data_IF_818719773001
#
_entry.id   IF_818719773001
#
_cell.length_a   1.000
_cell.length_b   1.000
_cell.length_c   1.000
_cell.angle_alpha   90.00
_cell.angle_beta   90.00
_cell.angle_gamma   90.00
#
_symmetry.space_group_name_H-M   'P 1'
#
loop_
_entity.id
_entity.type
_entity.pdbx_description
1 polymer ?
#
# COMPACT_ATOMS: atom_id res chain seq x y z
N UNK A 1 18.45 -5.90 0.08
CA UNK A 1 17.17 -4.90 -0.33
C UNK A 1 16.65 -6.77 -1.01
N UNK A 2 17.18 -7.67 -1.37
CA UNK A 2 16.74 -8.73 -1.97
C UNK A 2 15.93 -9.82 -0.63
N UNK A 3 15.41 -9.63 0.00
CA UNK A 3 14.59 -10.20 1.23
C UNK A 3 13.11 -9.94 1.44
N UNK A 4 12.48 -8.82 1.43
CA UNK A 4 11.32 -8.51 1.31
C UNK A 4 10.60 -9.54 0.78
N UNK A 5 10.40 -9.47 -0.39
CA UNK A 5 9.34 -10.20 -1.29
C UNK A 5 9.01 -11.73 -1.47
N UNK A 6 9.93 -12.82 -0.40
CA UNK A 6 10.14 -14.21 -0.26
C UNK A 6 8.89 -14.67 0.27
N UNK A 7 7.94 -14.13 0.78
CA UNK A 7 6.52 -14.24 2.01
C UNK A 7 6.08 -15.22 1.32
N UNK A 8 6.03 -14.90 -0.26
CA UNK A 8 4.33 -15.65 -1.27
C UNK A 8 5.33 -16.45 -2.00
N UNK A 9 6.40 -16.87 -2.21
CA UNK A 9 7.25 -17.77 -2.86
C UNK A 9 7.90 -18.52 -3.06
N UNK A 10 8.48 -18.76 -1.34
CA UNK A 10 9.53 -19.27 -0.82
C UNK A 10 8.27 -20.96 -0.14
N UNK A 11 8.79 -22.36 -0.55
CA UNK A 11 8.30 -23.07 0.50
C UNK A 11 7.70 -22.97 1.77
N UNK A 12 6.78 -23.89 2.22
CA UNK A 12 5.89 -23.64 3.75
C UNK A 12 7.44 -23.73 4.83
N UNK A 13 7.68 -22.47 5.18
CA UNK A 13 8.69 -22.47 6.86
C UNK A 13 7.64 -22.19 7.58
N UNK A 14 8.34 -22.81 8.76
CA UNK A 14 7.52 -23.47 9.93
C UNK A 14 7.81 -22.30 10.84
N UNK A 15 7.46 -20.74 10.18
CA UNK A 15 7.56 -19.55 11.05
C UNK A 15 6.52 -18.48 11.01
N UNK A 16 6.15 -17.95 11.77
CA UNK A 16 5.27 -16.41 11.48
C UNK A 16 5.72 -15.22 10.43
N UNK A 17 4.50 -15.67 9.01
CA UNK A 17 5.01 -14.50 8.31
C UNK A 17 4.22 -13.67 7.86
N UNK A 18 4.53 -12.24 7.45
CA UNK A 18 3.87 -11.32 7.18
C UNK A 18 3.00 -11.16 5.85
N UNK A 19 1.84 -11.06 5.94
CA UNK A 19 0.72 -10.93 4.69
C UNK A 19 1.03 -9.80 4.11
N UNK A 20 1.94 -10.18 2.77
CA UNK A 20 2.09 -9.43 1.24
C UNK A 20 1.38 -9.38 0.90
N UNK A 21 0.29 -10.39 0.80
CA UNK A 21 -1.03 -10.25 -0.03
C UNK A 21 -1.60 -9.21 -1.03
N UNK A 22 -0.98 -8.81 -1.50
CA UNK A 22 -1.44 -8.00 -3.04
C UNK A 22 -2.46 -9.04 -3.80
N UNK A 23 -3.73 -8.37 -4.19
CA UNK A 23 -4.67 -9.67 -5.23
C UNK A 23 -3.68 -9.61 -5.93
N UNK A 24 -3.25 -10.95 -6.52
CA UNK A 24 -3.34 -10.82 -8.51
C UNK A 24 -4.38 -10.29 -8.73
N UNK A 25 -4.30 -9.28 -9.39
CA UNK A 25 -4.81 -8.72 -10.37
C UNK A 25 -4.52 -9.12 -11.52
N UNK A 26 -4.08 -10.70 -11.69
CA UNK A 26 -5.10 -11.34 -12.90
C UNK A 26 -6.38 -11.31 -13.14
N UNK A 27 -6.67 -10.67 -14.22
CA UNK A 27 -8.05 -10.98 -14.46
C UNK A 27 -8.79 -12.34 -14.47
N UNK A 28 -9.74 -12.50 -13.98
CA UNK A 28 -10.44 -13.59 -13.31
C UNK A 28 -10.80 -14.90 -14.54
N UNK A 29 -9.79 -14.44 -15.30
CA UNK A 29 -9.21 -15.74 -16.40
C UNK A 29 -7.93 -15.95 -15.66
N UNK A 30 -7.06 -15.44 -15.25
CA UNK A 30 -5.51 -15.80 -15.22
C UNK A 30 -4.85 -15.93 -14.10
N UNK A 31 -6.32 -16.20 -12.77
CA UNK A 31 -5.59 -17.24 -11.58
C UNK A 31 -5.30 -18.40 -11.87
N UNK A 32 -4.52 -18.88 -12.59
CA UNK A 32 -3.89 -20.12 -12.47
C UNK A 32 -4.61 -21.15 -11.21
N UNK A 33 -5.76 -21.91 -12.31
CA UNK A 33 -7.10 -22.66 -11.84
C UNK A 33 -5.94 -23.63 -10.55
N UNK A 34 -4.80 -23.77 -9.99
CA UNK A 34 -4.12 -24.63 -9.37
C UNK A 34 -2.84 -23.57 -8.39
N UNK A 35 -3.75 -22.70 -7.84
CA UNK A 35 -2.50 -21.43 -6.55
C UNK A 35 -3.40 -21.83 -5.04
N UNK A 36 -2.46 -22.46 -4.58
CA UNK A 36 -2.77 -22.92 -3.29
C UNK A 36 -2.36 -21.41 -2.38
N UNK A 37 -2.36 -20.54 -3.16
CA UNK A 37 -2.37 -18.96 -2.77
C UNK A 37 -3.96 -18.44 -2.48
N UNK A 38 -4.84 -18.76 -3.45
CA UNK A 38 -6.16 -18.89 -2.95
C UNK A 38 -7.04 -19.06 -1.75
N UNK A 39 -6.83 -18.01 -0.64
CA UNK A 39 -7.67 -18.15 0.41
C UNK A 39 -8.70 -17.09 -0.02
N UNK A 40 -9.56 -17.28 1.03
CA UNK A 40 -10.70 -16.48 1.81
C UNK A 40 -10.18 -14.86 1.88
N UNK A 41 -10.75 -13.69 1.43
CA UNK A 41 -10.58 -13.16 1.73
C UNK A 41 -10.53 -12.34 2.71
N UNK A 42 -11.33 -12.99 3.93
CA UNK A 42 -11.69 -13.09 5.37
C UNK A 42 -10.28 -13.17 5.78
N UNK A 43 -9.41 -13.84 5.44
CA UNK A 43 -8.18 -14.92 5.83
C UNK A 43 -7.07 -14.11 5.90
N UNK A 44 -7.22 -13.42 4.52
CA UNK A 44 -6.14 -12.54 4.19
C UNK A 44 -6.54 -11.18 5.01
N UNK A 45 -7.60 -10.47 5.43
CA UNK A 45 -8.03 -9.27 6.06
C UNK A 45 -7.72 -9.72 7.46
N UNK A 46 -7.82 -10.70 8.21
CA UNK A 46 -7.89 -10.87 9.44
C UNK A 46 -6.13 -11.17 9.62
N UNK A 47 -4.96 -11.97 8.62
CA UNK A 47 -3.84 -11.91 8.79
C UNK A 47 -3.28 -10.25 8.66
N UNK A 48 -3.66 -9.82 7.61
CA UNK A 48 -2.84 -8.45 7.25
C UNK A 48 -3.01 -7.42 8.41
N UNK A 49 -4.21 -7.57 9.13
CA UNK A 49 -4.79 -6.82 10.54
C UNK A 49 -4.44 -6.75 11.47
N UNK A 50 -3.57 -8.32 11.74
CA UNK A 50 -3.40 -9.14 12.80
C UNK A 50 -1.82 -8.82 13.37
N UNK A 51 -2.38 -7.09 14.20
CA UNK A 51 -0.83 -6.45 14.41
C UNK A 51 -0.38 -7.30 15.56
N UNK A 52 1.25 -7.44 16.18
CA UNK A 52 1.68 -8.07 17.34
C UNK A 52 1.48 -6.61 18.19
N UNK A 53 1.30 -6.81 19.42
CA UNK A 53 1.23 -6.20 20.94
C UNK A 53 -0.49 -6.67 20.60
N UNK A 54 -1.55 -6.21 19.64
CA UNK A 54 -2.83 -5.72 19.49
C UNK A 54 -3.54 -7.06 19.56
N UNK A 55 -2.98 -7.88 18.85
CA UNK A 55 -4.24 -9.20 17.96
C UNK A 55 -3.36 -10.48 18.02
N UNK A 56 -3.93 -11.40 18.02
CA UNK A 56 -3.14 -12.90 17.39
C UNK A 56 -2.91 -12.81 16.24
N UNK A 57 -1.34 -13.88 16.74
CA UNK A 57 -1.30 -14.13 14.83
C UNK A 57 -2.88 -14.98 14.38
N UNK A 58 -2.70 -14.95 13.29
CA UNK A 58 -4.17 -15.64 12.55
C UNK A 58 -3.65 -16.90 11.42
N UNK A 59 -3.70 -18.22 11.86
CA UNK A 59 -3.62 -19.31 11.14
C UNK A 59 -4.70 -19.85 10.26
N UNK A 60 -4.63 -20.54 8.89
CA UNK A 60 -5.75 -21.05 8.34
C UNK A 60 -4.90 -22.44 7.20
N UNK A 61 -5.76 -22.77 6.34
CA UNK A 61 -5.26 -23.49 5.16
C UNK A 61 -5.93 -23.05 4.27
N UNK A 62 -5.51 -23.15 2.89
CA UNK A 62 -6.12 -23.00 1.61
C UNK A 62 -5.64 -24.43 0.57
N UNK A 63 -6.56 -24.83 0.28
CA UNK A 63 -6.00 -25.94 -0.44
C UNK A 63 -6.80 -25.55 -2.08
N UNK A 64 -6.05 -26.27 -2.67
CA UNK A 64 -6.32 -25.86 -4.31
C UNK A 64 -7.24 -26.51 -5.16
N UNK A 65 -7.35 -26.91 -6.33
CA UNK A 65 -8.04 -27.53 -7.12
C UNK A 65 -7.42 -28.53 -6.84
N UNK A 66 -6.29 -29.18 -6.51
CA UNK A 66 -5.54 -30.52 -6.92
C UNK A 66 -5.55 -31.25 -5.84
N UNK A 67 -5.66 -30.46 -4.80
CA UNK A 67 -5.70 -30.80 -3.61
C UNK A 67 -4.75 -30.94 -2.95
N UNK A 68 -4.10 -29.91 -2.77
CA UNK A 68 -2.77 -29.73 -2.40
C UNK A 68 -2.89 -28.40 -1.25
N UNK A 69 -3.01 -29.18 -0.29
CA UNK A 69 -2.82 -27.79 1.28
C UNK A 69 -1.54 -27.60 1.63
N UNK A 70 -2.09 -26.29 1.72
CA UNK A 70 -0.72 -24.83 2.29
C UNK A 70 -1.30 -24.35 3.77
N UNK A 71 -0.02 -24.45 4.61
CA UNK A 71 -0.80 -23.78 5.75
C UNK A 71 -0.16 -22.44 5.83
N UNK A 72 -0.64 -21.20 6.55
CA UNK A 72 -0.26 -19.86 6.49
C UNK A 72 -0.38 -19.39 7.78
N UNK A 73 0.54 -19.00 8.43
CA UNK A 73 0.26 -18.41 9.94
C UNK A 73 0.96 -16.67 9.68
N UNK A 74 0.08 -16.04 9.74
CA UNK A 74 -0.05 -14.55 9.45
C UNK A 74 0.19 -13.75 10.36
N UNK A 75 0.70 -12.82 10.67
CA UNK A 75 0.78 -11.37 11.52
C UNK A 75 0.40 -10.53 10.31
N UNK A 76 0.33 -8.88 11.42
CA UNK A 76 -0.01 -7.64 10.40
C UNK A 76 1.24 -7.21 9.42
N UNK A 77 0.92 -6.81 8.21
CA UNK A 77 1.38 -6.19 7.11
C UNK A 77 2.51 -5.79 7.53
N UNK A 78 2.19 -4.58 8.07
CA UNK A 78 2.69 -3.12 8.93
C UNK A 78 4.47 -3.97 9.38
N UNK A 79 4.35 -4.99 9.37
CA UNK A 79 5.69 -5.45 9.99
C UNK A 79 6.30 -5.54 9.04
N UNK A 80 5.94 -5.72 8.11
CA UNK A 80 7.24 -5.90 6.69
C UNK A 80 6.73 -4.42 5.55
N UNK A 81 5.34 -4.13 5.61
CA UNK A 81 5.72 -2.81 4.76
C UNK A 81 4.53 -2.35 5.03
N UNK A 82 4.25 -0.89 6.18
CA UNK A 82 3.56 -0.28 6.85
C UNK A 82 3.14 0.79 5.66
N UNK A 83 3.88 1.40 4.77
CA UNK A 83 3.19 2.24 3.46
C UNK A 83 3.75 0.43 1.83
N UNK A 84 2.38 0.65 1.69
CA UNK A 84 2.80 -1.04 0.28
C UNK A 84 2.52 -0.11 -0.73
N UNK A 85 2.88 1.23 -1.16
CA UNK A 85 3.10 2.07 -2.21
C UNK A 85 4.31 0.98 -3.00
N UNK A 86 5.48 1.11 -2.65
CA UNK A 86 6.41 0.40 -2.91
C UNK A 86 6.10 -0.77 -3.41
N UNK A 87 5.33 -1.88 -2.63
CA UNK A 87 5.57 -3.20 -2.76
C UNK A 87 4.35 -3.24 -4.13
N UNK A 88 3.54 -2.47 -4.09
CA UNK A 88 2.52 -2.68 -5.21
C UNK A 88 3.41 -1.54 -6.62
N UNK A 89 4.08 -0.69 -6.76
CA UNK A 89 4.90 -0.58 -7.89
C UNK A 89 6.03 -1.20 -8.50
N UNK A 90 6.06 -2.21 -7.29
CA UNK A 90 7.09 -3.13 -7.30
C UNK A 90 6.66 -4.66 -8.01
N UNK A 91 5.92 -5.29 -8.01
CA UNK A 91 4.60 -6.14 -8.50
C UNK A 91 4.01 -5.80 -9.61
N UNK A 92 3.57 -4.39 -9.95
CA UNK A 92 3.43 -4.08 -11.11
C UNK A 92 4.89 -4.16 -12.02
N UNK A 93 5.81 -4.07 -11.71
CA UNK A 93 7.00 -3.99 -12.51
C UNK A 93 7.31 -5.26 -12.71
N UNK A 94 7.03 -6.13 -12.12
CA UNK A 94 7.01 -7.55 -11.96
C UNK A 94 6.43 -7.89 -13.14
N UNK A 95 4.94 -7.48 -13.01
CA UNK A 95 4.16 -8.26 -14.08
C UNK A 95 4.36 -7.81 -15.80
N UNK A 96 5.02 -6.51 -15.91
CA UNK A 96 5.49 -6.02 -17.01
C UNK A 96 6.37 -6.17 -17.51
N UNK A 97 7.46 -7.08 -16.49
CA UNK A 97 8.51 -7.56 -17.19
C UNK A 97 8.68 -9.04 -17.17
N UNK A 98 7.57 -9.79 -16.59
CA UNK A 98 7.35 -11.08 -17.12
C UNK A 98 6.27 -11.29 -18.06
N UNK A 99 6.20 -9.89 -18.81
CA UNK A 99 5.56 -9.66 -20.49
C UNK A 99 4.11 -9.74 -20.64
N UNK A 100 3.38 -9.60 -19.05
CA UNK A 100 1.82 -9.75 -18.90
C UNK A 100 1.48 -8.99 -19.73
N UNK A 101 0.26 -8.97 -20.94
CA UNK A 101 -0.29 -8.27 -21.83
C UNK A 101 -1.29 -7.11 -21.31
N UNK A 102 -1.75 -7.43 -20.30
CA UNK A 102 -2.44 -6.48 -19.86
C UNK A 102 -1.65 -5.01 -19.63
N UNK A 103 -0.63 -4.99 -19.50
CA UNK A 103 0.02 -4.43 -18.83
C UNK A 103 1.13 -3.49 -20.27
N UNK A 104 1.46 -2.79 -21.02
CA UNK A 104 2.19 -1.79 -21.80
C UNK A 104 4.13 -2.27 -21.69
N UNK A 105 4.21 -3.47 -22.02
CA UNK A 105 5.74 -3.43 -21.99
C UNK A 105 6.78 -1.93 -22.03
N UNK A 106 7.55 -2.33 -21.45
CA UNK A 106 8.83 -1.95 -21.36
C UNK A 106 9.47 -1.58 -22.74
N UNK A 107 9.11 0.01 -23.15
CA UNK A 107 10.16 0.32 -24.62
C UNK A 107 11.41 0.18 -24.17
N UNK A 108 11.85 0.70 -25.62
CA UNK A 108 13.39 0.95 -25.19
C UNK A 108 13.36 2.34 -24.25
N UNK A 109 12.31 3.08 -24.06
CA UNK A 109 12.87 4.09 -23.40
C UNK A 109 12.42 4.31 -21.66
N UNK A 110 13.19 4.42 -20.89
CA UNK A 110 13.36 4.48 -19.27
C UNK A 110 12.34 5.14 -18.68
N UNK A 111 11.29 5.44 -19.35
CA UNK A 111 10.15 6.81 -18.69
C UNK A 111 9.27 5.78 -18.24
N UNK A 112 9.71 4.45 -17.09
CA UNK A 112 8.55 4.06 -16.41
C UNK A 112 7.89 5.02 -15.54
N UNK A 113 7.96 6.12 -14.63
CA UNK A 113 7.36 6.68 -13.94
C UNK A 113 6.40 7.57 -14.49
N UNK A 114 6.67 8.16 -15.58
CA UNK A 114 5.28 8.55 -16.76
C UNK A 114 4.67 8.60 -16.67
N UNK A 115 4.51 6.59 -16.46
CA UNK A 115 3.97 5.97 -17.22
C UNK A 115 2.59 5.11 -15.80
N UNK A 116 3.70 5.46 -14.74
CA UNK A 116 2.72 5.46 -13.30
C UNK A 116 1.85 6.73 -12.99
N UNK A 117 0.95 6.04 -12.38
CA UNK A 117 0.13 7.02 -11.92
C UNK A 117 0.03 6.94 -10.28
N UNK A 118 0.45 6.92 -8.72
CA UNK A 118 0.49 6.33 -7.98
C UNK A 118 -0.52 7.12 -7.03
N UNK A 119 -1.47 6.69 -6.16
CA UNK A 119 -1.81 6.89 -4.79
C UNK A 119 -1.49 6.50 -3.80
N UNK A 120 -1.14 7.13 -3.05
CA UNK A 120 -0.51 6.64 -1.77
C UNK A 120 -1.41 7.33 -0.64
N UNK A 121 -2.12 7.14 0.35
CA UNK A 121 -3.25 7.31 1.57
C UNK A 121 -2.70 6.64 2.50
N UNK A 122 -2.32 7.69 3.50
CA UNK A 122 -1.99 7.51 4.98
C UNK A 122 -3.01 7.29 5.93
N UNK A 123 -2.61 6.46 7.19
CA UNK A 123 -4.00 7.19 8.15
C UNK A 123 -3.36 7.89 9.47
N UNK A 124 -2.84 8.94 9.16
CA UNK A 124 -1.91 10.05 9.72
C UNK A 124 -0.49 9.47 10.42
N UNK A 125 -0.57 10.50 11.20
CA UNK A 125 0.88 10.86 12.19
C UNK A 125 0.88 11.19 13.05
N UNK A 126 1.47 11.15 14.41
CA UNK A 126 1.35 12.59 15.51
C UNK A 126 2.28 13.35 15.33
N UNK A 127 2.45 14.26 15.81
CA UNK A 127 3.24 15.88 15.35
C UNK A 127 3.80 15.56 16.97
N UNK A 128 3.64 14.82 18.18
CA UNK A 128 4.09 14.60 19.45
C UNK A 128 5.40 14.04 19.59
N UNK A 129 6.43 14.23 20.01
CA UNK A 129 7.37 13.73 20.32
C UNK A 129 7.29 12.84 21.80
N UNK A 130 6.80 11.33 21.07
CA UNK A 130 6.36 10.67 21.98
C UNK A 130 7.83 9.80 23.16
N UNK A 131 8.90 10.01 22.78
CA UNK A 131 10.19 9.05 23.64
C UNK A 131 11.33 10.33 23.67
N UNK A 132 11.19 10.42 25.02
CA UNK A 132 12.97 11.45 25.04
C UNK A 132 14.10 10.06 25.39
N UNK A 133 14.85 10.55 24.57
CA UNK A 133 16.00 9.84 24.80
C UNK A 133 16.88 9.32 25.95
N UNK A 134 16.88 10.67 27.07
CA UNK A 134 17.32 10.30 28.75
C UNK A 134 16.51 9.28 29.19
N UNK A 135 14.93 9.40 28.99
CA UNK A 135 14.14 8.73 29.44
C UNK A 135 13.94 7.14 28.54
N UNK A 136 14.56 7.21 27.58
CA UNK A 136 14.68 5.57 26.72
C UNK A 136 16.03 4.58 26.93
N UNK A 137 16.83 5.55 27.66
CA UNK A 137 18.45 4.91 28.01
C UNK A 137 18.35 4.20 29.09
N UNK A 138 17.27 4.59 29.98
CA UNK A 138 16.79 3.90 31.46
C UNK A 138 15.72 2.23 30.63
N UNK A 139 15.19 2.11 29.97
CA UNK A 139 14.32 1.00 29.12
C UNK A 139 15.24 0.22 28.88
N UNK A 140 14.65 -1.71 29.97
CA UNK A 140 14.60 -2.33 29.31
C UNK A 140 14.45 -3.46 28.48
N UNK A 141 14.36 -5.00 28.23
CA UNK A 141 13.54 -5.45 27.17
C UNK A 141 11.88 -4.74 27.12
N UNK A 142 11.53 -4.75 28.06
CA UNK A 142 10.18 -4.53 28.86
C UNK A 142 9.50 -3.47 28.20
N UNK A 143 10.38 -2.27 29.29
CA UNK A 143 10.73 -0.83 28.02
C UNK A 143 10.24 -0.84 26.75
N UNK A 144 11.21 -1.54 26.13
CA UNK A 144 11.05 -0.90 24.65
C UNK A 144 9.94 -1.84 24.21
N UNK A 145 9.46 -2.71 24.48
CA UNK A 145 8.61 -3.14 24.32
C UNK A 145 6.94 -3.33 24.45
N UNK A 146 6.90 -2.69 25.66
CA UNK A 146 5.27 -2.35 26.30
C UNK A 146 5.10 -0.72 26.50
N UNK A 147 6.63 -0.19 26.74
CA UNK A 147 6.09 1.51 27.33
C UNK A 147 5.55 1.06 28.46
N UNK A 148 5.97 2.55 28.97
CA UNK A 148 5.08 2.95 30.56
C UNK A 148 3.85 3.19 30.21
N UNK A 149 3.02 3.29 28.78
CA UNK A 149 1.59 3.55 28.98
C UNK A 149 0.90 2.76 27.71
N UNK A 150 1.35 1.64 27.78
CA UNK A 150 1.64 0.36 26.96
C UNK A 150 1.48 0.85 25.52
N UNK A 151 2.27 1.71 25.09
CA UNK A 151 2.42 2.39 24.04
C UNK A 151 3.16 1.81 22.90
N UNK A 152 3.53 0.61 22.99
CA UNK A 152 4.72 -0.59 22.62
C UNK A 152 5.63 0.01 21.98
N UNK A 153 6.81 0.88 22.19
CA UNK A 153 7.27 1.82 21.49
C UNK A 153 8.23 1.08 20.30
N UNK A 154 8.56 0.29 20.64
CA UNK A 154 9.17 0.05 19.42
C UNK A 154 8.64 -0.41 18.01
N UNK A 155 7.23 -1.28 18.13
CA UNK A 155 6.39 -1.39 16.94
C UNK A 155 6.16 0.20 16.33
N UNK A 156 6.27 1.10 17.37
CA UNK A 156 5.37 2.35 16.62
C UNK A 156 6.88 3.06 15.72
N UNK A 157 8.05 2.93 16.78
CA UNK A 157 9.04 3.50 15.99
C UNK A 157 9.64 2.84 14.53
N UNK A 158 9.35 1.37 14.76
CA UNK A 158 9.91 0.82 13.21
C UNK A 158 8.68 1.21 12.10
N UNK A 159 6.82 0.94 12.91
CA UNK A 159 6.09 1.19 12.14
C UNK A 159 6.19 2.27 11.24
N UNK A 160 6.44 3.63 12.02
CA UNK A 160 6.54 4.72 11.43
C UNK A 160 7.60 5.08 10.14
N UNK A 161 8.65 4.62 10.94
CA UNK A 161 10.56 4.70 10.18
C UNK A 161 9.93 4.11 8.66
N UNK A 162 9.39 2.63 8.62
CA UNK A 162 8.90 2.24 7.65
C UNK A 162 8.51 2.97 6.53
N UNK A 163 7.11 3.42 6.93
CA UNK A 163 6.63 4.38 6.25
C UNK A 163 6.93 5.62 5.73
N UNK A 164 7.73 6.26 6.28
CA UNK A 164 8.42 7.42 6.32
C UNK A 164 9.27 7.27 5.13
N UNK A 165 10.50 6.37 5.56
CA UNK A 165 11.39 5.58 4.39
C UNK A 165 10.70 5.77 2.53
N UNK A 166 9.86 4.78 2.76
CA UNK A 166 8.72 4.74 1.28
C UNK A 166 8.57 5.90 0.91
N UNK A 167 8.00 7.04 1.62
CA UNK A 167 7.63 7.75 1.30
C UNK A 167 9.10 8.75 0.99
N UNK A 168 9.82 8.66 1.50
CA UNK A 168 10.86 9.98 1.32
C UNK A 168 11.23 9.31 -0.52
N UNK A 169 11.71 7.39 -0.30
CA UNK A 169 11.74 6.91 -1.77
C UNK A 169 11.15 7.50 -2.77
N UNK A 170 9.60 6.90 -2.58
CA UNK A 170 8.75 7.06 -3.83
C UNK A 170 8.83 8.78 -4.38
N UNK A 171 8.87 9.81 -3.15
CA UNK A 171 8.97 11.28 -3.83
C UNK A 171 9.98 11.52 -4.37
N UNK A 172 11.60 10.81 -4.34
CA UNK A 172 12.72 10.98 -4.40
C UNK A 172 13.28 10.61 -6.01
N UNK A 173 12.68 9.12 -6.31
CA UNK A 173 12.24 8.93 -7.74
C UNK A 173 11.89 9.87 -8.61
N UNK A 174 10.45 9.49 -8.16
CA UNK A 174 9.44 10.40 -8.80
C UNK A 174 10.05 11.52 -9.25
N UNK A 175 10.61 12.54 -8.32
CA UNK A 175 11.45 13.89 -9.13
C UNK A 175 12.30 13.73 -9.49
N UNK A 176 13.79 12.63 -9.44
CA UNK A 176 14.47 12.60 -10.19
C UNK A 176 14.65 11.90 -11.67
N UNK A 177 13.19 11.07 -11.98
CA UNK A 177 12.39 11.26 -13.17
C UNK A 177 11.37 11.80 -13.76
N UNK A 178 11.33 13.14 -13.46
CA UNK A 178 10.71 14.48 -14.00
C UNK A 178 9.33 13.98 -14.01
N UNK A 179 8.41 13.10 -12.77
CA UNK A 179 6.83 12.82 -12.77
C UNK A 179 7.09 13.29 -11.34
N UNK A 180 6.78 14.45 -10.39
CA UNK A 180 6.93 14.48 -9.56
C UNK A 180 5.10 14.55 -9.24
N UNK A 181 4.27 15.08 -10.51
CA UNK A 181 2.79 15.41 -10.58
C UNK A 181 2.40 13.68 -10.33
N UNK A 182 2.69 12.73 -10.73
CA UNK A 182 2.42 11.26 -10.68
C UNK A 182 2.82 10.67 -9.21
N UNK A 183 3.03 11.07 -8.51
CA UNK A 183 2.89 9.94 -6.91
C UNK A 183 2.61 11.35 -5.82
N UNK A 184 1.41 11.01 -5.69
CA UNK A 184 0.08 11.69 -4.85
C UNK A 184 -0.02 11.03 -3.21
N UNK A 185 0.93 11.79 -2.83
CA UNK A 185 0.44 11.17 -1.32
C UNK A 185 -0.10 12.06 -0.12
N UNK A 186 -1.38 11.40 0.47
CA UNK A 186 -2.00 12.22 1.11
C UNK A 186 -1.73 11.55 2.92
N UNK A 187 -1.99 12.78 3.36
CA UNK A 187 -1.09 12.60 4.87
C UNK A 187 -1.42 13.44 5.66
N UNK A 188 -2.00 13.12 6.67
CA UNK A 188 -1.86 14.09 8.35
C UNK A 188 -1.03 13.83 9.23
N UNK A 189 0.24 14.99 9.34
CA UNK A 189 0.89 14.50 10.32
C UNK A 189 0.92 15.70 11.72
N UNK A 190 -0.58 15.82 12.13
CA UNK A 190 -0.85 16.48 13.06
C UNK A 190 -1.96 15.82 14.03
N UNK A 191 -1.73 14.80 13.58
CA UNK A 191 -2.82 13.67 14.67
C UNK A 191 -2.24 13.61 16.40
N UNK A 192 -2.84 13.93 17.42
CA UNK A 192 -2.71 13.96 18.91
C UNK A 192 -3.63 13.10 19.60
N UNK A 193 -3.35 13.02 20.61
CA UNK A 193 -4.11 11.75 21.70
C UNK A 193 -4.73 11.15 21.29
N UNK A 194 -5.91 10.73 21.70
CA UNK A 194 -6.50 9.86 21.13
C UNK A 194 -6.92 9.35 19.67
N UNK A 195 -6.94 10.26 18.98
CA UNK A 195 -7.02 10.10 17.46
C UNK A 195 -5.74 9.62 16.71
N UNK A 196 -4.27 10.23 17.55
CA UNK A 196 -3.08 9.16 16.94
C UNK A 196 -3.22 8.07 17.64
N UNK A 197 -3.78 7.39 18.70
CA UNK A 197 -3.99 5.76 18.45
C UNK A 197 -4.81 4.89 17.30
N UNK A 198 -4.34 3.55 17.51
CA UNK A 198 -4.99 3.07 16.69
C UNK A 198 -5.65 1.98 17.50
N UNK A 199 -5.98 1.89 18.68
CA UNK A 199 -7.03 0.79 18.85
C UNK A 199 -7.95 1.51 19.60
N UNK A 200 -8.15 2.99 19.61
CA UNK A 200 -9.63 3.60 20.37
C UNK A 200 -10.26 3.25 18.97
N UNK A 201 -11.73 2.73 19.21
CA UNK A 201 -12.93 2.90 18.38
C UNK A 201 -14.03 3.05 18.99
N UNK A 202 -13.94 3.80 20.04
CA UNK A 202 -15.16 4.79 20.49
C UNK A 202 -15.80 5.89 19.35
N UNK A 203 -17.31 5.97 19.46
CA UNK A 203 -17.81 6.53 18.24
C UNK A 203 -17.80 8.05 17.97
N UNK A 204 -17.21 8.41 19.49
CA UNK A 204 -16.67 9.68 19.28
C UNK A 204 -15.39 9.91 18.56
N UNK A 205 -13.86 9.29 19.28
CA UNK A 205 -12.94 9.08 18.26
C UNK A 205 -13.48 8.84 17.06
N UNK A 206 -14.09 7.70 16.29
CA UNK A 206 -14.39 7.78 14.56
C UNK A 206 -14.92 8.93 14.29
N UNK A 207 -16.15 9.79 14.73
CA UNK A 207 -16.55 10.81 14.30
C UNK A 207 -15.78 12.18 13.84
N UNK A 208 -14.88 11.68 14.74
CA UNK A 208 -13.53 13.21 15.03
C UNK A 208 -12.56 12.75 13.74
N UNK A 209 -11.98 11.36 13.72
CA UNK A 209 -11.06 11.10 12.66
C UNK A 209 -11.69 11.19 10.92
N UNK A 210 -13.14 11.24 10.93
CA UNK A 210 -13.83 11.37 9.56
C UNK A 210 -13.57 13.44 9.54
N UNK A 211 -13.96 13.87 10.72
CA UNK A 211 -13.65 15.27 10.70
C UNK A 211 -11.87 15.66 10.22
N UNK A 212 -11.02 14.70 10.50
CA UNK A 212 -9.97 15.30 10.44
C UNK A 212 -9.74 15.18 9.15
N UNK A 213 -10.23 13.96 8.19
CA UNK A 213 -10.36 13.59 7.11
C UNK A 213 -10.98 14.77 6.04
N UNK A 214 -12.05 14.99 6.55
CA UNK A 214 -12.64 16.04 5.58
C UNK A 214 -11.69 17.75 5.57
N UNK A 215 -11.29 18.00 6.97
CA UNK A 215 -10.05 18.69 6.87
C UNK A 215 -8.91 18.68 5.80
N UNK A 216 -8.47 17.66 5.73
CA UNK A 216 -7.44 16.77 5.11
C UNK A 216 -7.31 17.22 3.32
N UNK A 217 -9.23 16.91 3.10
CA UNK A 217 -9.00 17.41 1.91
C UNK A 217 -8.91 18.78 1.37
N UNK A 218 -8.78 19.55 2.42
CA UNK A 218 -8.90 21.49 2.42
C UNK A 218 -7.54 21.22 2.06
N UNK A 219 -6.85 20.97 2.92
CA UNK A 219 -5.14 21.14 2.98
C UNK A 219 -4.54 20.68 1.84
N UNK A 220 -3.46 21.89 1.58
CA UNK A 220 -2.70 21.69 -0.12
C UNK A 220 -2.06 20.55 -0.02
N UNK A 221 -1.66 20.25 -0.98
CA UNK A 221 -0.88 19.11 -1.53
C UNK A 221 0.33 19.47 -0.89
N UNK A 222 1.01 18.34 -0.70
CA UNK A 222 2.52 17.98 0.21
C UNK A 222 3.04 17.10 -0.52
N UNK A 223 4.56 17.39 -0.38
CA UNK A 223 5.74 16.53 -0.79
C UNK A 223 7.05 16.57 0.25
N UNK A 224 7.16 15.45 0.41
CA UNK A 224 7.95 15.25 1.91
C UNK A 224 9.42 15.97 1.46
N UNK A 225 9.77 16.85 2.36
CA UNK A 225 10.99 17.69 2.51
C UNK A 225 12.39 17.00 2.65
N UNK A 226 13.24 16.74 1.48
CA UNK A 226 14.33 16.30 2.14
C UNK A 226 15.13 16.66 3.22
N UNK A 227 15.37 17.91 3.82
CA UNK A 227 16.09 18.13 4.83
C UNK A 227 15.59 17.58 6.25
N UNK A 228 13.96 17.98 6.06
CA UNK A 228 13.49 17.70 7.43
C UNK A 228 12.49 16.53 7.64
N UNK A 229 12.82 15.40 6.61
CA UNK A 229 11.21 14.37 6.18
C UNK A 229 10.20 14.94 6.41
N UNK A 230 9.64 15.90 6.62
CA UNK A 230 8.40 16.39 6.65
C UNK A 230 7.53 17.00 5.55
N UNK A 231 6.10 16.50 5.54
CA UNK A 231 5.37 16.90 4.59
C UNK A 231 5.27 18.68 4.23
N UNK A 232 5.82 19.19 3.29
CA UNK A 232 5.51 20.28 2.68
C UNK A 232 4.87 20.67 1.74
N UNK A 233 3.85 21.55 1.51
CA UNK A 233 3.22 22.26 0.61
C UNK A 233 3.88 22.77 -0.60
N UNK A 234 3.53 21.95 -1.64
CA UNK A 234 4.28 22.34 -3.04
C UNK A 234 3.57 23.18 -4.22
N UNK A 235 2.43 22.99 -3.67
CA UNK A 235 1.28 23.68 -4.58
C UNK A 235 0.41 24.42 -3.39
N UNK A 236 0.47 25.83 -2.90
CA UNK A 236 -0.05 26.13 -1.83
C UNK A 236 -1.77 26.34 -2.40
N UNK A 237 -1.91 26.65 -3.60
CA UNK A 237 -3.58 27.16 -4.39
C UNK A 237 -3.97 25.38 -4.51
N UNK A 238 -3.45 24.60 -4.40
CA UNK A 238 -4.06 23.00 -5.10
C UNK A 238 -4.18 22.34 -3.91
N UNK A 239 -5.84 22.40 -3.46
CA UNK A 239 -5.95 21.46 -2.09
C UNK A 239 -6.11 20.07 -2.86
N UNK A 240 -5.27 18.93 -1.57
CA UNK A 240 -5.97 17.53 -1.79
C UNK A 240 -7.56 17.16 -2.46
N UNK A 241 -7.98 17.70 -2.35
CA UNK A 241 -9.46 17.13 -3.20
C UNK A 241 -9.07 17.82 -4.37
N UNK A 242 -8.87 19.10 -4.80
CA UNK A 242 -8.53 18.78 -6.19
C UNK A 242 -7.45 18.31 -7.24
N UNK A 243 -6.36 17.73 -6.04
CA UNK A 243 -5.81 16.92 -6.47
C UNK A 243 -6.29 15.25 -7.07
N UNK A 244 -6.92 15.00 -6.26
CA UNK A 244 -8.14 13.58 -6.60
C UNK A 244 -9.27 13.96 -7.05
N UNK A 245 -9.70 15.18 -7.61
CA UNK A 245 -10.54 14.77 -9.27
C UNK A 245 -9.40 15.27 -10.29
N UNK A 246 -8.14 15.62 -9.97
CA UNK A 246 -7.64 15.65 -11.16
C UNK A 246 -7.29 14.04 -11.46
N UNK A 247 -6.90 13.53 -10.66
CA UNK A 247 -6.57 12.29 -10.71
C UNK A 247 -7.93 11.11 -11.18
N UNK A 248 -9.01 11.55 -10.53
CA UNK A 248 -10.02 11.03 -10.44
C UNK A 248 -10.17 11.23 -12.75
N UNK A 249 -10.29 12.03 -12.84
CA UNK A 249 -10.68 12.73 -14.38
C UNK A 249 -9.21 11.65 -15.18
N UNK A 250 -7.88 11.54 -15.02
CA UNK A 250 -7.03 10.94 -15.60
C UNK A 250 -7.82 9.39 -15.64
N UNK A 251 -8.01 8.72 -14.48
CA UNK A 251 -8.18 7.20 -14.32
C UNK A 251 -9.42 7.06 -15.52
N UNK A 252 -10.44 7.92 -15.26
CA UNK A 252 -12.13 7.94 -16.25
C UNK A 252 -11.39 8.05 -17.56
N UNK A 253 -11.00 8.95 -17.75
CA UNK A 253 -10.43 9.34 -19.31
C UNK A 253 -9.90 7.64 -19.82
N UNK A 254 -8.82 7.17 -18.96
CA UNK A 254 -8.05 6.29 -19.15
C UNK A 254 -8.82 4.68 -19.47
N UNK A 255 -9.76 4.31 -18.34
CA UNK A 255 -10.61 3.21 -18.80
C UNK A 255 -11.67 3.70 -19.85
N UNK A 256 -12.24 5.00 -20.18
CA UNK A 256 -12.58 5.71 -21.50
C UNK A 256 -12.14 5.25 -22.55
N UNK A 257 -10.88 5.61 -22.91
CA UNK A 257 -9.72 4.83 -23.90
C UNK A 257 -9.84 3.45 -24.09
N UNK A 258 -9.48 2.70 -23.04
CA UNK A 258 -9.31 1.27 -22.97
C UNK A 258 -10.48 0.37 -23.51
N UNK A 259 -11.84 0.90 -22.93
CA UNK A 259 -13.28 0.51 -23.54
C UNK A 259 -13.28 0.45 -24.56
N UNK A 260 -13.12 1.28 -25.61
CA UNK A 260 -12.92 1.79 -26.97
C UNK A 260 -12.13 0.85 -27.58
N UNK A 261 -10.87 1.18 -27.00
CA UNK A 261 -9.81 -0.38 -27.74
C UNK A 261 -10.70 -1.77 -27.92
N UNK A 262 -11.00 -2.47 -26.66
CA UNK A 262 -11.62 -3.52 -26.40
C UNK A 262 -12.98 -3.75 -27.43
N UNK A 263 -13.87 -2.71 -27.62
CA UNK A 263 -14.90 -2.83 -28.41
C UNK A 263 -13.94 -2.77 -30.12
N UNK A 264 -13.19 -1.91 -30.51
CA UNK A 264 -12.53 -2.32 -31.45
C UNK A 264 -12.30 -3.63 -31.55
N UNK A 265 -11.66 -4.47 -31.08
CA UNK A 265 -11.43 -5.59 -31.07
C UNK A 265 -12.11 -6.42 -31.40
N UNK A 266 -13.56 -6.19 -30.52
CA UNK A 266 -14.34 -7.64 -30.38
C UNK A 266 -15.33 -7.17 -31.56
N UNK A 267 -15.45 -6.08 -32.26
CA UNK A 267 -16.29 -5.71 -33.71
C UNK A 267 -15.26 -6.52 -35.24
N UNK A 268 -14.29 -6.59 -34.67
CA UNK A 268 -13.19 -6.44 -35.81
C UNK A 268 -12.97 -8.01 -35.95
N UNK A 269 -13.10 -8.85 -34.51
CA UNK A 269 -12.85 -10.47 -34.67
C UNK A 269 -14.24 -11.08 -35.25
N UNK A 270 -15.65 -10.20 -34.81
CA UNK A 270 -17.07 -10.58 -35.45
C UNK A 270 -17.16 -10.74 -36.62
N UNK A 271 -16.29 -9.16 -37.40
CA UNK A 271 -16.26 -9.06 -38.67
C UNK A 271 -15.80 -9.97 -39.71
N UNK A 272 -14.45 -10.82 -38.92
CA UNK A 272 -13.72 -11.78 -39.80
C UNK A 272 -13.96 -12.91 -40.13
N UNK A 273 -15.15 -13.28 -38.76
CA UNK A 273 -15.50 -14.73 -38.66
C UNK A 273 -17.14 -14.73 -39.12
N UNK A 274 -17.56 -13.58 -40.06
CA UNK A 274 -18.88 -13.46 -41.14
C UNK A 274 -18.67 -13.34 -42.64
N UNK A 275 -17.40 -12.93 -42.62
CA UNK A 275 -16.47 -12.72 -44.13
C UNK A 275 -16.15 -14.15 -44.52
N UNK A 276 -15.94 -15.14 -43.54
CA UNK A 276 -15.47 -17.02 -43.66
C UNK A 276 -16.62 -17.96 -43.56
N UNK A 277 -18.20 -17.41 -43.86
CA UNK A 277 -18.67 -18.71 -44.12
C UNK A 277 -19.38 -18.05 -45.04
#
# INVERSE_FOLDING_TARGET
MHHLMKALQSPPRSGLSTTLSLPQNNAPHQLQKNNSLDALLSDICIGTSAAPYYLPAHQFKSTNSTGETREFNLIDGGVAANNPALVAMSEVTKQIHKGNPDFVPFGVNYKLYERFLVISLGTGTTSEEKYDAKEASEWGALGWLIGPDFSAPLVDIFTQASSDMVGFHLATVFQALESPDNYLRIQDDTLSGTLASVDTATSENLNDLVKVGEKLLKKPVSRVDFGTGKGKPVHPDITNQEALIRVAGVLSRERAERSKVIELKSSSQNGKDAASN
#
